data_IF_906535482384
#
_entry.id   IF_906535482384
#
_cell.length_a   1.000
_cell.length_b   1.000
_cell.length_c   1.000
_cell.angle_alpha   90.00
_cell.angle_beta   90.00
_cell.angle_gamma   90.00
#
_symmetry.space_group_name_H-M   'P 1'
#
loop_
_entity.id
_entity.type
_entity.pdbx_description
1 polymer ?
#
# COMPACT_ATOMS: atom_id res chain seq x y z
N UNK A 1 -9.23 -22.35 -2.10
CA UNK A 1 -10.02 -23.16 -3.12
C UNK A 1 -8.73 -22.75 -4.50
N UNK A 2 -8.05 -23.31 -4.60
CA UNK A 2 -6.90 -23.14 -5.58
C UNK A 2 -5.70 -24.77 -5.42
N UNK A 3 -5.97 -25.49 -6.18
CA UNK A 3 -5.03 -26.86 -5.82
C UNK A 3 -3.67 -26.02 -5.81
N UNK A 4 -2.43 -26.90 -4.99
CA UNK A 4 -1.32 -26.48 -4.87
C UNK A 4 -0.69 -27.96 -5.68
N UNK A 5 -1.64 -28.75 -5.65
CA UNK A 5 -1.27 -30.11 -6.46
C UNK A 5 -1.61 -29.62 -8.34
N UNK A 6 -0.35 -29.68 -8.94
CA UNK A 6 -0.34 -29.66 -10.49
C UNK A 6 -1.05 -30.97 -10.83
N UNK A 7 -1.98 -30.91 -10.40
CA UNK A 7 -2.92 -32.21 -10.88
C UNK A 7 -3.25 -32.22 -12.52
N UNK A 8 -2.81 -33.40 -13.01
CA UNK A 8 -2.83 -33.29 -14.50
C UNK A 8 -4.56 -33.35 -14.93
N UNK A 9 -4.87 -32.57 -16.11
CA UNK A 9 -5.79 -32.23 -16.56
C UNK A 9 -6.99 -34.19 -16.38
N UNK A 10 -6.01 -34.65 -17.02
CA UNK A 10 -6.55 -36.42 -16.97
C UNK A 10 -6.79 -36.95 -15.86
N UNK A 11 -6.35 -36.24 -14.73
CA UNK A 11 -6.54 -37.05 -13.51
C UNK A 11 -7.53 -36.09 -12.62
N UNK A 12 -7.80 -35.03 -12.81
CA UNK A 12 -8.75 -33.92 -12.62
C UNK A 12 -10.19 -34.32 -13.26
N UNK A 13 -10.22 -34.79 -14.39
CA UNK A 13 -11.29 -35.07 -15.18
C UNK A 13 -12.09 -36.66 -14.65
N UNK A 14 -10.84 -37.58 -14.71
CA UNK A 14 -11.43 -38.91 -13.38
C UNK A 14 -12.02 -38.69 -12.34
N UNK A 15 -11.53 -37.56 -11.46
CA UNK A 15 -12.24 -37.84 -9.90
C UNK A 15 -13.33 -37.02 -10.14
N UNK A 16 -13.60 -36.08 -11.21
CA UNK A 16 -14.37 -35.50 -11.31
C UNK A 16 -15.70 -36.04 -12.07
N UNK A 17 -15.38 -36.99 -12.86
CA UNK A 17 -16.17 -37.64 -13.68
C UNK A 17 -16.94 -36.84 -14.83
N UNK A 18 -16.03 -36.09 -15.46
CA UNK A 18 -16.15 -34.98 -16.52
C UNK A 18 -15.09 -35.30 -17.86
N UNK A 19 -15.62 -34.53 -18.54
CA UNK A 19 -14.76 -35.06 -19.52
C UNK A 19 -13.42 -33.86 -19.81
N UNK A 20 -12.45 -34.18 -20.49
CA UNK A 20 -11.08 -33.41 -20.61
C UNK A 20 -11.13 -32.13 -21.17
N UNK A 21 -12.27 -32.01 -22.22
CA UNK A 21 -13.33 -30.59 -22.64
C UNK A 21 -13.48 -29.67 -21.61
N UNK A 22 -14.33 -30.32 -20.35
CA UNK A 22 -15.55 -29.77 -19.64
C UNK A 22 -14.48 -28.59 -18.50
N UNK A 23 -13.29 -30.29 -17.95
CA UNK A 23 -12.65 -29.39 -17.16
C UNK A 23 -11.21 -28.18 -17.96
N UNK A 24 -11.16 -28.29 -19.21
CA UNK A 24 -10.92 -27.11 -19.54
C UNK A 24 -11.26 -25.71 -19.62
N UNK A 25 -12.59 -25.97 -19.92
CA UNK A 25 -13.78 -24.74 -19.63
C UNK A 25 -13.77 -24.47 -18.20
N UNK A 26 -14.25 -25.01 -17.40
CA UNK A 26 -14.37 -24.66 -16.41
C UNK A 26 -13.07 -24.21 -15.68
N UNK A 27 -11.33 -24.93 -15.84
CA UNK A 27 -9.90 -24.24 -15.45
C UNK A 27 -10.39 -22.72 -16.47
N UNK A 28 -10.52 -22.44 -17.69
CA UNK A 28 -10.97 -21.04 -18.50
C UNK A 28 -11.91 -20.32 -17.58
N UNK A 29 -12.58 -20.82 -17.31
CA UNK A 29 -13.50 -19.88 -16.08
C UNK A 29 -13.43 -19.59 -14.88
N UNK A 30 -12.77 -20.64 -14.38
CA UNK A 30 -12.13 -20.20 -13.14
C UNK A 30 -10.84 -18.98 -12.92
N UNK A 31 -10.14 -19.15 -14.16
CA UNK A 31 -9.02 -18.10 -14.44
C UNK A 31 -9.62 -16.78 -14.87
N UNK A 32 -10.42 -17.12 -15.91
CA UNK A 32 -11.37 -15.87 -15.97
C UNK A 32 -11.68 -14.77 -14.76
N UNK A 33 -12.58 -15.92 -13.94
CA UNK A 33 -12.85 -15.14 -12.80
C UNK A 33 -12.00 -14.54 -12.00
N UNK A 34 -10.58 -15.13 -11.80
CA UNK A 34 -9.72 -15.00 -11.15
C UNK A 34 -9.03 -14.18 -11.86
N UNK A 35 -8.63 -13.95 -12.72
CA UNK A 35 -8.54 -12.28 -13.34
C UNK A 35 -9.09 -10.85 -13.14
N UNK A 36 -10.80 -11.76 -13.54
CA UNK A 36 -11.52 -10.31 -13.09
C UNK A 36 -11.46 -10.07 -11.93
N UNK A 37 -11.66 -10.57 -10.63
CA UNK A 37 -11.11 -10.82 -9.36
C UNK A 37 -10.32 -9.62 -8.87
N UNK A 38 -9.08 -9.74 -9.62
CA UNK A 38 -8.15 -9.18 -9.26
C UNK A 38 -8.01 -7.74 -10.26
N UNK A 39 -9.01 -7.46 -10.49
CA UNK A 39 -9.76 -6.36 -11.38
C UNK A 39 -11.07 -5.65 -10.85
N UNK A 40 -11.60 -6.80 -9.40
CA UNK A 40 -13.12 -6.15 -9.19
C UNK A 40 -13.05 -4.96 -8.07
N UNK A 41 -11.61 -5.00 -7.70
CA UNK A 41 -11.86 -3.30 -6.69
C UNK A 41 -10.74 -1.98 -7.62
N UNK A 42 -11.62 -1.78 -8.83
CA UNK A 42 -10.92 -0.40 -9.44
C UNK A 42 -10.95 0.18 -8.37
N UNK A 43 -9.96 0.96 -8.73
CA UNK A 43 -9.67 2.23 -7.78
C UNK A 43 -10.60 3.72 -8.03
N UNK A 44 -11.09 4.25 -6.81
CA UNK A 44 -11.63 4.95 -7.37
C UNK A 44 -10.92 6.51 -7.61
N UNK A 45 -9.69 6.52 -6.48
CA UNK A 45 -8.84 7.42 -7.42
C UNK A 45 -8.14 7.53 -8.27
N UNK A 46 -8.55 6.24 -9.71
CA UNK A 46 -8.12 6.28 -11.05
C UNK A 46 -8.62 7.29 -11.78
N UNK A 47 -10.06 7.65 -11.83
CA UNK A 47 -11.33 8.39 -12.09
C UNK A 47 -10.84 9.70 -12.04
N UNK A 48 -9.89 10.34 -11.52
CA UNK A 48 -9.21 11.68 -10.95
C UNK A 48 -7.65 11.89 -11.24
N UNK A 49 -7.38 10.45 -11.46
CA UNK A 49 -5.62 11.15 -11.42
C UNK A 49 -4.85 10.49 -12.33
N UNK A 50 -3.62 11.56 -13.05
CA UNK A 50 -2.83 11.06 -14.38
C UNK A 50 -2.38 9.39 -14.21
N UNK A 51 -2.50 8.96 -12.71
CA UNK A 51 -1.64 7.40 -11.89
C UNK A 51 -3.04 6.61 -12.00
N UNK A 52 -2.79 5.40 -12.41
CA UNK A 52 -3.66 4.19 -12.40
C UNK A 52 -3.45 3.64 -11.20
N UNK A 53 -4.14 3.71 -10.02
CA UNK A 53 -4.44 2.85 -8.74
C UNK A 53 -4.89 1.28 -8.97
N UNK A 54 -3.64 0.66 -8.65
CA UNK A 54 -4.86 -0.59 -8.18
C UNK A 54 -4.84 -0.99 -6.02
N UNK A 55 -6.20 -0.87 -6.49
CA UNK A 55 -6.43 -1.10 -4.92
C UNK A 55 -6.23 -2.91 -4.10
N UNK A 56 -5.28 -2.90 -3.44
CA UNK A 56 -4.53 -4.01 -2.67
C UNK A 56 -5.15 -4.99 -1.83
N UNK A 57 -5.86 -4.19 -0.79
CA UNK A 57 -6.20 -4.19 0.50
C UNK A 57 -7.33 -3.58 1.19
N UNK A 58 -7.55 -4.12 2.33
CA UNK A 58 -8.77 -2.96 3.39
C UNK A 58 -8.23 -3.13 4.79
N UNK A 59 -8.23 -2.24 5.22
CA UNK A 59 -7.97 -1.98 6.98
C UNK A 59 -9.29 -1.98 7.45
N UNK A 60 -9.61 -3.18 8.35
CA UNK A 60 -10.41 -3.50 8.98
C UNK A 60 -10.54 -2.75 10.88
N UNK A 61 -11.70 -2.99 11.63
CA UNK A 61 -11.12 -2.61 13.23
C UNK A 61 -11.84 -4.61 13.20
N UNK A 62 -10.92 -4.91 14.38
CA UNK A 62 -11.71 -5.98 14.94
C UNK A 62 -12.33 -5.54 16.14
N UNK A 63 -13.77 -7.15 15.99
CA UNK A 63 -14.39 -6.12 16.74
C UNK A 63 -14.60 -6.95 18.04
N UNK A 64 -13.49 -8.05 18.17
CA UNK A 64 -13.02 -8.88 19.48
C UNK A 64 -12.39 -7.64 20.66
N UNK A 65 -11.45 -7.51 19.85
CA UNK A 65 -10.57 -6.65 20.52
C UNK A 65 -10.60 -4.60 20.00
N UNK A 66 -10.89 -3.74 21.45
CA UNK A 66 -11.09 -3.05 20.85
C UNK A 66 -9.75 -2.61 20.29
N UNK A 67 -9.46 -1.66 19.28
CA UNK A 67 -8.33 -0.58 18.75
C UNK A 67 -7.62 -2.19 18.00
N UNK A 68 -7.23 -3.34 17.53
CA UNK A 68 -7.23 -4.03 17.14
C UNK A 68 -7.65 -3.64 15.43
N UNK A 69 -6.70 -3.71 14.44
CA UNK A 69 -6.47 -3.50 12.95
C UNK A 69 -6.14 -4.66 12.03
N UNK A 70 -7.08 -4.82 11.57
CA UNK A 70 -7.02 -6.04 10.27
C UNK A 70 -6.46 -5.83 9.34
N UNK A 71 -5.93 -6.28 8.40
CA UNK A 71 -5.57 -6.49 7.13
C UNK A 71 -5.88 -7.23 6.03
N UNK A 72 -7.13 -7.03 5.54
CA UNK A 72 -7.72 -7.63 4.51
C UNK A 72 -7.59 -7.76 2.84
N UNK A 73 -6.67 -8.71 2.37
CA UNK A 73 -5.93 -8.44 0.97
C UNK A 73 -7.67 -8.85 0.23
N UNK A 74 -7.22 -7.89 -1.25
CA UNK A 74 -8.32 -8.39 -2.23
C UNK A 74 -8.08 -9.05 -2.96
N UNK A 75 -6.63 -9.17 -3.37
CA UNK A 75 -6.16 -11.00 -4.26
C UNK A 75 -5.26 -11.78 -3.18
N UNK A 76 -5.84 -12.66 -3.49
CA UNK A 76 -5.08 -13.84 -2.36
C UNK A 76 -3.70 -14.01 -3.04
N UNK A 77 -3.10 -13.82 -4.03
CA UNK A 77 -1.96 -13.89 -4.42
C UNK A 77 -0.82 -12.68 -3.52
N UNK A 78 -1.58 -12.16 -2.99
CA UNK A 78 -0.67 -11.34 -1.85
C UNK A 78 -0.07 -11.91 -1.12
N UNK A 79 -1.18 -12.85 -0.34
CA UNK A 79 -0.83 -13.21 0.63
C UNK A 79 -0.45 -14.90 1.23
N UNK A 80 -0.56 -15.81 -0.57
CA UNK A 80 -0.24 -16.90 -0.70
C UNK A 80 0.90 -17.35 -0.72
N UNK A 81 1.39 -18.15 -0.25
CA UNK A 81 2.60 -19.02 0.14
C UNK A 81 3.95 -18.40 -0.08
N UNK A 82 4.33 -18.63 0.86
CA UNK A 82 5.51 -18.54 0.54
C UNK A 82 6.58 -19.76 0.70
N UNK A 83 7.58 -19.62 -0.17
CA UNK A 83 8.23 -21.22 -0.28
C UNK A 83 9.16 -21.65 0.46
N UNK A 84 9.12 -22.69 1.23
CA UNK A 84 10.15 -22.64 2.23
C UNK A 84 11.44 -23.47 1.52
N UNK A 85 12.38 -22.70 1.88
CA UNK A 85 13.56 -23.36 1.25
C UNK A 85 14.09 -24.11 2.42
N UNK A 86 13.94 -25.55 2.39
CA UNK A 86 15.47 -26.10 3.53
C UNK A 86 16.51 -26.50 2.96
N UNK A 87 17.68 -25.35 3.51
CA UNK A 87 18.80 -25.35 3.12
C UNK A 87 19.64 -26.37 3.73
N UNK A 88 19.59 -27.45 4.79
CA UNK A 88 20.05 -28.17 5.08
C UNK A 88 19.98 -29.55 4.52
N UNK A 89 18.58 -29.71 3.49
CA UNK A 89 18.09 -30.80 2.72
C UNK A 89 19.75 -30.38 1.28
N UNK A 90 19.71 -28.82 1.05
CA UNK A 90 19.64 -28.89 -0.32
C UNK A 90 21.87 -28.55 -0.24
N UNK A 91 22.53 -28.22 1.19
CA UNK A 91 23.37 -28.26 1.53
C UNK A 91 24.01 -29.93 1.20
N UNK A 92 23.15 -30.80 1.61
CA UNK A 92 23.26 -32.74 2.01
C UNK A 92 23.80 -33.02 0.38
N UNK A 93 22.65 -32.04 -0.44
CA UNK A 93 22.40 -32.40 -1.72
C UNK A 93 23.78 -32.31 -2.62
N UNK A 94 24.22 -30.75 -2.23
CA UNK A 94 25.45 -30.43 -2.78
C UNK A 94 26.70 -31.18 -2.80
N UNK A 95 26.46 -31.61 -0.93
CA UNK A 95 28.11 -32.45 -0.60
C UNK A 95 28.02 -33.78 -0.90
N UNK A 96 26.95 -34.33 -1.66
CA UNK A 96 27.10 -35.65 -2.25
C UNK A 96 27.61 -35.92 -3.40
N UNK A 97 28.15 -34.68 -4.03
CA UNK A 97 29.14 -34.75 -5.34
C UNK A 97 28.66 -35.23 -6.66
N UNK A 98 27.08 -35.46 -6.66
CA UNK A 98 26.57 -35.47 -7.84
C UNK A 98 25.81 -34.24 -8.93
N UNK A 99 26.71 -33.08 -8.57
CA UNK A 99 26.42 -32.25 -9.68
C UNK A 99 27.56 -31.50 -9.89
N UNK A 100 27.55 -31.33 -11.40
CA UNK A 100 28.47 -30.33 -12.09
C UNK A 100 28.50 -29.44 -11.71
N UNK A 101 29.59 -28.41 -12.19
CA UNK A 101 29.55 -27.03 -11.61
C UNK A 101 28.45 -26.07 -12.48
N UNK A 102 28.17 -26.54 -13.33
CA UNK A 102 27.04 -25.90 -14.22
C UNK A 102 25.83 -25.80 -13.78
N UNK A 103 25.62 -27.49 -13.00
CA UNK A 103 24.27 -27.81 -12.56
C UNK A 103 24.20 -26.88 -10.87
N UNK A 104 25.43 -26.98 -10.37
CA UNK A 104 25.79 -25.73 -9.10
C UNK A 104 25.06 -24.54 -9.11
N UNK A 105 25.91 -23.68 -10.25
CA UNK A 105 25.37 -22.54 -11.18
C UNK A 105 24.00 -22.33 -11.12
N UNK A 106 23.63 -23.39 -11.99
CA UNK A 106 21.24 -23.24 -12.23
C UNK A 106 20.84 -23.54 -10.51
N UNK A 107 21.57 -24.26 -10.23
CA UNK A 107 20.31 -24.39 -8.85
C UNK A 107 20.54 -23.22 -7.54
N UNK A 108 21.69 -22.61 -7.44
CA UNK A 108 21.81 -21.37 -7.16
C UNK A 108 21.41 -20.13 -7.64
N UNK A 109 20.77 -20.18 -9.31
CA UNK A 109 19.58 -19.25 -9.50
C UNK A 109 18.98 -19.01 -9.07
N UNK A 110 18.19 -20.32 -8.96
CA UNK A 110 17.12 -21.05 -8.71
C UNK A 110 16.37 -20.56 -7.49
N UNK A 111 17.72 -20.85 -6.42
CA UNK A 111 17.03 -20.18 -4.78
C UNK A 111 17.18 -18.86 -4.70
N UNK A 112 18.09 -17.98 -6.02
CA UNK A 112 17.92 -17.06 -5.56
C UNK A 112 16.28 -16.02 -5.98
N UNK A 113 15.98 -17.01 -7.29
CA UNK A 113 14.68 -16.43 -7.98
C UNK A 113 13.96 -16.78 -6.96
N UNK A 114 13.67 -18.07 -5.84
CA UNK A 114 12.44 -18.05 -5.02
C UNK A 114 12.91 -17.65 -4.06
N UNK A 115 13.90 -17.07 -3.60
CA UNK A 115 14.34 -15.90 -2.63
C UNK A 115 13.45 -14.45 -2.88
N UNK A 116 13.98 -14.05 -3.94
CA UNK A 116 13.31 -13.04 -4.66
C UNK A 116 11.80 -13.14 -4.80
N UNK A 117 11.64 -13.86 -5.10
CA UNK A 117 9.78 -14.29 -5.28
C UNK A 117 9.36 -14.04 -3.76
N UNK A 118 9.91 -14.89 -2.87
CA UNK A 118 9.31 -14.55 -1.41
C UNK A 118 9.54 -13.17 -0.80
N UNK A 119 11.00 -12.69 -1.44
CA UNK A 119 10.88 -11.20 -0.52
C UNK A 119 9.59 -10.35 -1.80
N UNK A 120 9.47 -10.41 -2.33
CA UNK A 120 8.44 -9.55 -3.39
C UNK A 120 7.26 -10.03 -2.56
N UNK A 121 6.70 -10.89 -2.43
CA UNK A 121 5.44 -10.97 -1.68
C UNK A 121 5.41 -10.86 -0.31
N UNK A 122 6.44 -10.96 0.14
CA UNK A 122 6.42 -10.64 1.75
C UNK A 122 6.43 -8.86 1.90
N UNK A 123 6.98 -8.32 0.91
CA UNK A 123 7.75 -7.07 1.01
C UNK A 123 6.20 -5.82 1.20
N UNK A 124 5.18 -6.02 0.45
CA UNK A 124 3.53 -5.36 0.40
C UNK A 124 2.75 -5.42 1.80
N UNK A 125 3.26 -6.41 2.16
CA UNK A 125 2.70 -6.74 3.46
C UNK A 125 3.05 -6.21 5.15
N UNK A 126 5.00 -6.72 4.88
CA UNK A 126 5.80 -5.46 5.88
C UNK A 126 5.42 -4.41 5.56
N UNK A 127 5.34 -3.62 4.44
CA UNK A 127 5.25 -2.57 4.29
C UNK A 127 3.38 -2.08 4.57
N UNK A 128 2.56 -2.97 4.45
CA UNK A 128 1.54 -2.34 5.08
C UNK A 128 1.25 -2.56 6.85
N UNK A 129 1.69 -3.45 7.19
CA UNK A 129 1.81 -3.61 8.46
C UNK A 129 2.45 -2.86 9.13
N UNK A 130 3.87 -2.03 8.59
CA UNK A 130 4.20 -0.55 9.16
C UNK A 130 3.68 0.60 9.35
N UNK A 131 2.94 0.66 7.97
CA UNK A 131 1.96 1.61 8.13
C UNK A 131 1.18 1.68 8.71
N UNK A 132 -0.10 0.80 9.07
CA UNK A 132 -0.87 0.03 9.59
C UNK A 132 -0.51 0.14 11.56
N UNK A 133 0.30 0.19 11.99
CA UNK A 133 0.99 -0.17 13.14
C UNK A 133 1.38 1.34 13.79
N UNK A 134 1.94 2.32 12.72
CA UNK A 134 2.55 3.39 13.08
C UNK A 134 1.32 4.58 12.91
N UNK A 135 0.48 4.32 11.90
CA UNK A 135 -0.81 4.88 11.71
C UNK A 135 -2.17 4.82 12.52
N UNK A 136 -1.90 3.53 13.60
CA UNK A 136 -2.96 3.07 14.42
C UNK A 136 -4.01 4.24 14.55
N UNK A 137 -3.60 5.05 15.16
CA UNK A 137 -4.32 6.69 15.62
C UNK A 137 -5.18 7.18 14.67
N UNK A 138 -4.73 7.81 13.42
CA UNK A 138 -5.55 7.56 12.24
C UNK A 138 -6.34 6.92 11.77
N UNK A 139 -5.95 5.39 11.71
CA UNK A 139 -7.10 4.59 11.17
C UNK A 139 -8.27 4.49 12.31
N UNK A 140 -7.71 4.19 13.62
CA UNK A 140 -9.01 4.79 14.75
C UNK A 140 -9.68 5.23 14.33
N UNK A 141 -9.25 6.97 14.56
CA UNK A 141 -9.95 8.26 14.70
C UNK A 141 -10.91 8.63 13.03
N UNK A 142 -10.47 8.33 11.85
CA UNK A 142 -10.39 9.19 10.62
C UNK A 142 -10.04 9.70 10.94
N UNK A 143 -9.20 10.67 11.43
CA UNK A 143 -8.89 12.14 11.52
C UNK A 143 -7.09 12.32 11.21
N UNK A 144 -7.23 12.69 10.06
CA UNK A 144 -6.08 13.54 9.14
C UNK A 144 -4.98 14.08 9.91
N UNK A 145 -5.79 14.78 11.81
CA UNK A 145 -4.44 15.61 12.90
C UNK A 145 -4.47 14.56 13.75
N UNK A 146 -4.65 12.84 13.45
CA UNK A 146 -3.89 12.27 14.35
C UNK A 146 -3.05 11.14 13.06
N UNK A 147 -2.85 11.46 12.08
CA UNK A 147 -1.74 10.86 10.93
C UNK A 147 -0.21 11.35 11.18
N UNK A 148 0.46 10.37 12.15
CA UNK A 148 1.96 10.47 12.46
C UNK A 148 2.55 10.97 10.80
N UNK A 149 3.50 11.65 11.04
CA UNK A 149 4.69 11.58 10.00
C UNK A 149 5.78 10.71 9.96
N UNK A 150 5.68 10.25 9.23
CA UNK A 150 6.36 8.52 8.44
C UNK A 150 7.48 8.69 7.53
N UNK A 151 8.51 8.50 7.76
CA UNK A 151 9.18 8.92 6.07
C UNK A 151 9.53 7.63 5.59
N UNK A 152 9.88 7.07 4.30
CA UNK A 152 9.54 5.92 3.54
C UNK A 152 10.97 4.94 4.01
N UNK A 153 12.29 5.64 4.41
CA UNK A 153 13.18 5.63 5.24
C UNK A 153 13.25 4.89 6.04
N UNK A 154 12.83 5.75 7.17
CA UNK A 154 12.13 4.92 8.82
C UNK A 154 11.75 3.71 8.11
N UNK A 155 10.58 3.83 7.50
CA UNK A 155 10.07 2.20 7.30
C UNK A 155 10.84 0.94 7.13
N UNK A 156 11.69 1.67 5.96
CA UNK A 156 12.42 0.76 5.08
C UNK A 156 13.50 -0.15 5.81
N UNK A 157 14.25 0.81 7.01
CA UNK A 157 15.19 0.50 8.11
C UNK A 157 14.54 -0.56 9.16
N UNK A 158 13.11 -0.38 9.54
CA UNK A 158 12.56 -0.93 10.52
C UNK A 158 11.90 -2.32 10.33
N UNK A 159 11.75 -2.49 8.62
CA UNK A 159 11.29 -3.66 7.96
C UNK A 159 12.44 -4.16 7.53
N UNK A 160 13.65 -4.01 7.17
CA UNK A 160 15.39 -4.25 6.93
C UNK A 160 14.99 -4.49 5.87
N UNK A 161 14.73 -3.40 4.70
CA UNK A 161 14.46 -3.67 3.42
C UNK A 161 14.82 -2.30 2.86
N UNK A 162 15.51 -2.05 1.39
CA UNK A 162 15.95 -1.02 1.10
C UNK A 162 14.53 -0.11 0.64
N UNK A 163 15.42 1.22 1.01
CA UNK A 163 14.12 2.35 0.36
C UNK A 163 13.64 2.28 -1.00
N UNK A 164 14.30 1.67 -2.01
CA UNK A 164 13.47 1.86 -3.16
C UNK A 164 12.76 1.00 -3.50
N UNK A 165 12.23 -0.03 -2.64
CA UNK A 165 11.72 -1.36 -2.52
C UNK A 165 10.34 -0.65 -1.77
N UNK A 166 10.42 -0.04 -1.08
CA UNK A 166 9.40 0.43 -0.28
C UNK A 166 8.75 1.64 -1.50
N UNK A 167 9.44 2.21 -2.19
CA UNK A 167 8.91 2.98 -2.93
C UNK A 167 8.19 2.01 -3.91
N UNK A 168 8.67 1.62 -4.34
CA UNK A 168 8.31 0.42 -5.57
C UNK A 168 6.33 -0.46 -5.21
N UNK A 169 7.11 -0.84 -3.67
CA UNK A 169 5.79 -1.27 -3.17
C UNK A 169 5.07 -0.48 -3.12
N UNK A 170 4.56 0.33 -3.09
CA UNK A 170 3.83 1.73 -2.64
C UNK A 170 3.37 2.31 -3.57
N UNK A 171 3.83 2.21 -5.12
CA UNK A 171 3.73 3.18 -6.17
C UNK A 171 2.28 2.60 -7.09
N UNK A 172 1.81 3.76 -7.34
CA UNK A 172 0.34 3.25 -7.82
C UNK A 172 -0.53 2.29 -7.18
N UNK A 173 -0.38 2.12 -5.82
CA UNK A 173 -1.27 1.54 -4.99
C UNK A 173 -2.20 2.09 -4.02
N UNK A 174 -3.25 1.95 -3.55
CA UNK A 174 -4.20 2.21 -2.55
C UNK A 174 -4.57 1.24 -2.01
N UNK A 175 -5.30 1.48 -0.68
CA UNK A 175 -5.94 0.88 0.36
C UNK A 175 -7.52 1.39 1.02
N UNK A 176 -8.38 0.77 0.98
CA UNK A 176 -9.50 1.21 2.05
C UNK A 176 -9.19 1.05 3.38
N UNK A 177 -9.61 2.30 3.92
CA UNK A 177 -9.36 2.50 5.54
C UNK A 177 -10.33 2.20 6.72
N UNK A 178 -10.75 2.05 7.57
CA UNK A 178 -11.88 1.29 8.26
C UNK A 178 -12.85 2.64 7.94
N UNK A 179 -12.73 3.77 7.65
CA UNK A 179 -13.85 4.83 7.30
C UNK A 179 -14.84 4.56 5.81
N UNK A 180 -13.74 3.50 5.20
CA UNK A 180 -14.62 3.38 3.92
C UNK A 180 -13.80 4.41 2.68
N UNK A 181 -12.93 4.80 3.14
CA UNK A 181 -11.96 5.88 2.18
C UNK A 181 -10.96 5.16 1.63
N UNK A 182 -10.92 5.47 0.32
CA UNK A 182 -9.73 4.58 -0.65
C UNK A 182 -8.69 6.35 -0.45
N UNK A 183 -7.50 5.56 -0.10
CA UNK A 183 -6.14 6.03 0.01
C UNK A 183 -4.84 5.77 -0.54
N UNK A 184 -4.16 6.60 -1.20
CA UNK A 184 -2.91 6.08 -2.08
C UNK A 184 -1.96 5.24 -0.49
N UNK A 185 -1.38 4.72 -1.00
CA UNK A 185 0.10 4.10 0.10
C UNK A 185 0.62 5.56 0.53
N UNK A 186 0.85 5.89 -0.92
CA UNK A 186 2.11 7.22 -0.91
C UNK A 186 1.58 8.18 0.56
N UNK A 187 0.24 8.46 0.45
CA UNK A 187 -0.61 8.92 1.53
C UNK A 187 0.36 9.21 3.03
N UNK A 188 0.17 7.93 3.33
CA UNK A 188 0.78 7.98 4.77
C UNK A 188 2.45 8.35 4.79
N UNK A 189 3.09 8.29 4.14
CA UNK A 189 4.38 8.99 4.25
C UNK A 189 4.27 10.43 3.93
N UNK A 190 3.34 10.82 3.61
CA UNK A 190 3.16 12.43 3.39
C UNK A 190 2.74 12.85 4.62
N UNK A 191 2.93 11.89 5.72
CA UNK A 191 1.82 13.01 7.13
C UNK A 191 1.78 14.48 7.43
N UNK A 192 2.95 14.97 7.56
CA UNK A 192 3.01 16.57 7.91
C UNK A 192 2.51 17.33 6.60
N UNK A 193 2.98 17.05 5.27
CA UNK A 193 2.65 17.58 4.38
C UNK A 193 0.85 17.53 4.35
N UNK A 194 0.33 16.51 4.56
CA UNK A 194 -1.28 16.26 4.57
C UNK A 194 -1.60 17.08 5.61
N UNK A 195 -1.17 17.09 6.72
CA UNK A 195 -1.32 17.72 8.34
C UNK A 195 -1.54 19.08 7.58
N UNK A 196 -0.33 19.78 7.44
CA UNK A 196 -0.55 21.06 6.90
C UNK A 196 -1.60 21.65 5.86
N UNK A 197 -1.86 20.61 4.75
CA UNK A 197 -2.91 21.51 3.75
C UNK A 197 -4.30 20.88 4.25
N UNK A 198 -4.12 19.74 5.21
CA UNK A 198 -5.75 19.57 5.77
C UNK A 198 -6.65 20.79 7.15
N UNK A 199 -5.25 21.47 7.78
CA UNK A 199 -4.91 22.55 8.71
C UNK A 199 -5.51 23.62 8.01
N UNK A 200 -4.49 23.94 7.17
CA UNK A 200 -4.69 25.58 6.05
C UNK A 200 -6.32 25.38 5.62
N UNK A 201 -6.69 24.13 5.27
CA UNK A 201 -8.15 24.63 4.39
C UNK A 201 -9.33 24.82 5.96
N UNK A 202 -8.87 24.20 7.03
CA UNK A 202 -9.74 24.47 8.22
C UNK A 202 -9.78 25.87 8.30
N UNK A 203 -8.51 26.39 8.37
CA UNK A 203 -8.04 27.60 9.20
C UNK A 203 -8.82 28.49 8.05
N UNK A 204 -8.70 28.48 6.68
CA UNK A 204 -9.15 28.91 5.57
C UNK A 204 -10.52 29.66 5.41
N UNK A 205 -11.47 29.33 6.32
CA UNK A 205 -12.64 30.25 6.76
C UNK A 205 -12.74 31.64 6.51
N UNK A 206 -12.00 32.46 6.38
CA UNK A 206 -11.86 33.69 6.32
C UNK A 206 -10.21 34.20 5.58
N UNK A 207 -10.07 35.24 4.75
CA UNK A 207 -8.86 35.63 4.83
C UNK A 207 -8.09 36.32 5.66
N UNK A 208 -6.91 35.14 6.05
CA UNK A 208 -5.90 35.44 6.89
C UNK A 208 -4.74 36.21 6.28
N UNK A 209 -3.46 36.97 6.51
CA UNK A 209 -1.83 36.80 6.60
C UNK A 209 -1.99 35.72 6.54
N UNK A 210 -0.47 35.88 6.06
CA UNK A 210 0.25 34.63 6.20
C UNK A 210 1.15 34.20 7.57
N UNK A 211 0.93 35.46 8.49
CA UNK A 211 1.52 35.43 9.90
C UNK A 211 0.35 34.40 10.75
N UNK A 212 -0.66 34.88 10.56
CA UNK A 212 -1.96 34.90 11.36
C UNK A 212 -2.32 33.13 11.05
N UNK A 213 -1.56 32.92 9.86
CA UNK A 213 -2.02 31.18 9.77
C UNK A 213 -1.21 30.78 10.41
N UNK A 214 0.31 31.18 10.28
CA UNK A 214 1.20 30.36 10.98
C UNK A 214 1.08 30.68 12.71
N UNK A 215 0.22 31.84 12.96
CA UNK A 215 0.11 31.63 14.70
C UNK A 215 -1.34 30.85 14.71
N UNK A 216 -2.19 30.19 13.97
CA UNK A 216 -3.13 29.28 13.99
C UNK A 216 -2.86 28.09 14.20
N UNK A 217 -1.83 27.90 12.91
CA UNK A 217 -1.32 26.49 12.90
C UNK A 217 -0.64 25.79 13.70
N UNK A 218 0.06 26.91 14.88
CA UNK A 218 0.53 27.04 15.76
C UNK A 218 -0.38 26.60 17.04
N UNK A 219 -0.78 27.35 16.97
CA UNK A 219 -2.07 27.09 17.96
C UNK A 219 -2.86 25.60 18.30
N UNK A 220 -3.54 26.01 17.07
CA UNK A 220 -5.24 24.88 17.11
C UNK A 220 -3.91 23.23 16.46
N UNK A 221 -3.12 23.28 15.45
CA UNK A 221 -2.51 22.11 14.98
C UNK A 221 -1.47 21.45 15.51
N UNK A 222 -0.87 22.45 16.64
CA UNK A 222 0.40 22.08 17.32
C UNK A 222 1.52 21.96 16.33
N UNK A 223 1.43 23.15 14.83
CA UNK A 223 2.57 23.13 13.72
C UNK A 223 3.10 23.80 13.57
N UNK A 224 4.36 23.95 14.27
CA UNK A 224 4.92 25.19 13.53
C UNK A 224 5.90 25.21 12.47
N UNK A 225 5.41 26.47 11.68
CA UNK A 225 5.79 26.43 10.51
C UNK A 225 6.31 28.25 10.28
N UNK A 226 7.49 28.31 9.74
CA UNK A 226 7.63 29.61 9.11
C UNK A 226 6.32 30.38 8.12
N UNK A 227 6.60 31.63 8.28
CA UNK A 227 5.84 32.79 7.17
C UNK A 227 5.63 32.47 6.03
N UNK A 228 7.03 32.07 5.37
CA UNK A 228 7.69 31.65 3.88
C UNK A 228 7.26 30.38 3.34
N UNK A 229 7.52 29.10 4.03
CA UNK A 229 6.67 27.96 4.06
C UNK A 229 5.05 28.25 4.03
N UNK A 230 4.61 28.77 5.30
CA UNK A 230 2.72 29.06 4.88
C UNK A 230 2.63 29.69 3.77
N UNK A 231 3.46 30.36 3.27
CA UNK A 231 2.83 31.42 2.14
C UNK A 231 3.17 30.58 0.54
N UNK A 232 4.40 29.46 0.60
CA UNK A 232 4.53 28.08 -0.17
C UNK A 232 3.20 27.09 -0.15
N UNK A 233 3.09 26.73 0.70
CA UNK A 233 1.81 26.11 0.84
C UNK A 233 0.23 26.56 0.26
N UNK A 234 0.26 28.03 0.97
CA UNK A 234 -0.80 28.75 0.26
C UNK A 234 -0.94 28.75 -1.38
N UNK A 235 0.20 29.00 -1.83
CA UNK A 235 0.14 29.34 -3.24
C UNK A 235 -0.16 27.76 -3.98
N UNK A 236 0.50 26.56 -3.50
CA UNK A 236 0.24 25.77 -3.65
C UNK A 236 -1.20 25.16 -3.85
N UNK A 237 -1.60 25.34 -2.69
CA UNK A 237 -3.42 25.27 -2.41
C UNK A 237 -4.17 26.06 -3.57
N UNK A 238 -3.65 27.24 -3.94
CA UNK A 238 -3.82 28.28 -5.08
C UNK A 238 -5.34 29.65 -4.10
N UNK A 239 -4.59 29.99 -2.76
CA UNK A 239 -5.44 30.23 -1.63
C UNK A 239 -5.10 31.71 -1.54
N UNK A 240 -6.14 33.08 -1.70
CA UNK A 240 -5.60 34.08 -2.17
C UNK A 240 -5.40 34.85 -0.59
N UNK A 241 -3.92 35.42 -0.66
CA UNK A 241 -3.78 36.13 0.80
C UNK A 241 -4.86 37.19 1.21
N UNK A 242 -5.27 36.97 2.72
CA UNK A 242 -6.02 38.55 3.35
C UNK A 242 -5.79 39.67 2.66
N UNK A 243 -4.37 40.22 2.12
CA UNK A 243 -3.37 41.38 1.93
C UNK A 243 -4.59 41.63 -0.10
N UNK A 244 -4.58 40.29 -0.58
CA UNK A 244 -5.24 40.48 -2.18
C UNK A 244 -6.73 40.67 -1.79
N UNK A 245 -7.48 40.23 -0.57
CA UNK A 245 -9.16 39.98 -0.43
C UNK A 245 -9.94 41.55 -0.29
N UNK A 246 -9.04 42.63 0.17
CA UNK A 246 -9.89 43.81 0.32
C UNK A 246 -9.17 44.94 -0.84
N UNK A 247 -8.76 44.11 -1.89
CA UNK A 247 -8.75 44.90 -3.23
C UNK A 247 -9.84 44.73 -4.34
N UNK A 248 -10.69 43.35 -4.15
CA UNK A 248 -11.41 42.98 -4.62
C UNK A 248 -13.30 43.77 -3.95
N UNK A 249 -12.96 43.23 -2.97
CA UNK A 249 -14.64 43.83 -2.28
C UNK A 249 -14.62 45.32 -2.27
N UNK A 250 -13.18 46.05 -2.48
CA UNK A 250 -13.82 47.96 -2.54
C UNK A 250 -14.26 48.24 -3.46
N UNK A 251 -14.46 47.56 -5.18
CA UNK A 251 -14.99 47.82 -6.19
C UNK A 251 -16.45 47.17 -6.50
N UNK A 252 -17.35 46.69 -5.51
CA UNK A 252 -18.61 47.17 -6.00
C UNK A 252 -19.37 47.77 -4.88
#
# INVERSE_FOLDING_TARGET
MYCENAVSLKQTAGECNLSISEVKKLMELVNNVSLYNEFYHPSTLSLNSRVHYTKVASVSKNGSERGCLLINFFSPQWVRGIYKIDYDKLEYLKSGKNFSEEELKRLNGLIKDIELINTRKTTLYKVLQGIVEKQKTYFNSGDIGNLQPQQQKELAEKINIDSSLVCRAIKGRSIDTPQGEEKPLKFFFSGEKAKIESALRNIMTRPYTDEQISDRLKKQYKINRDRRTVREYRNKLKISSGVHWNKNNDKK
#
